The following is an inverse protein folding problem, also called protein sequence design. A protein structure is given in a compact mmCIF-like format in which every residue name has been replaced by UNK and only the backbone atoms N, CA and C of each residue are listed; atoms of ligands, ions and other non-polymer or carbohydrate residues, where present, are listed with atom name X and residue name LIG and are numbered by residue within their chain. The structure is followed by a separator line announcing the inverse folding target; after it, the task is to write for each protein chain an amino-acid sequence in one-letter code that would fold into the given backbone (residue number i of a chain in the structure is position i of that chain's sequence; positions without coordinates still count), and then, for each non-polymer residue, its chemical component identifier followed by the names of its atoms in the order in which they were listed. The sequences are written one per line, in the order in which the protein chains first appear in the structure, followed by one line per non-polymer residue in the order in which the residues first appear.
data_IF_591820249261
#
_entry.id   IF_591820249261
#
_cell.length_a   1.000
_cell.length_b   1.000
_cell.length_c   1.000
_cell.angle_alpha   90.00
_cell.angle_beta   90.00
_cell.angle_gamma   90.00
#
_symmetry.space_group_name_H-M   'P 1'
#
loop_
_entity.id
_entity.type
_entity.pdbx_description
1 polymer ?
#
# COMPACT_ATOMS: atom_id res chain seq x y z
N UNK A 1 4.73 -23.71 7.34
CA UNK A 1 3.40 -22.86 8.11
C UNK A 1 3.65 -21.87 6.75
N UNK A 2 2.57 -22.08 6.06
CA UNK A 2 1.78 -21.35 4.78
C UNK A 2 1.37 -19.78 5.08
N UNK A 3 2.36 -18.88 4.41
CA UNK A 3 2.08 -17.30 4.76
C UNK A 3 0.56 -16.83 4.82
N UNK A 4 0.15 -15.62 5.20
CA UNK A 4 -1.39 -15.75 4.94
C UNK A 4 -1.33 -15.16 3.31
N UNK A 5 -0.52 -14.33 3.03
CA UNK A 5 -0.92 -13.93 1.03
C UNK A 5 -0.77 -15.51 0.44
N UNK A 6 -0.39 -16.49 1.07
CA UNK A 6 -0.94 -17.88 0.17
C UNK A 6 -2.22 -18.18 0.66
N UNK A 7 -2.57 -17.94 1.72
CA UNK A 7 -3.92 -18.20 2.10
C UNK A 7 -5.15 -16.75 1.28
N UNK A 8 -4.71 -16.20 0.80
CA UNK A 8 -5.37 -14.93 0.17
C UNK A 8 -4.94 -15.45 -1.50
N UNK A 9 -3.95 -16.05 -1.94
CA UNK A 9 -3.47 -16.55 -3.73
C UNK A 9 -5.01 -17.56 -3.17
N UNK A 10 -4.58 -18.89 -2.80
CA UNK A 10 -5.77 -19.93 -2.36
C UNK A 10 -7.32 -18.91 -2.08
N UNK A 11 -7.80 -18.49 -1.20
CA UNK A 11 -9.14 -17.82 -1.42
C UNK A 11 -9.47 -17.04 -2.26
N UNK A 12 -8.65 -16.67 -3.65
CA UNK A 12 -9.26 -15.77 -4.97
C UNK A 12 -9.23 -17.33 -5.78
N UNK A 13 -8.18 -17.82 -5.60
CA UNK A 13 -8.24 -18.71 -7.08
C UNK A 13 -8.92 -20.02 -6.53
N UNK A 14 -9.40 -20.54 -5.71
CA UNK A 14 -10.42 -21.73 -4.93
C UNK A 14 -11.59 -21.20 -4.95
N UNK A 15 -12.45 -21.24 -5.39
CA UNK A 15 -14.06 -21.49 -5.50
C UNK A 15 -14.15 -21.33 -4.12
N UNK A 16 -15.03 -20.09 -4.02
CA UNK A 16 -16.15 -19.13 -2.73
C UNK A 16 -16.78 -20.64 -2.02
N UNK A 17 -16.97 -21.39 -3.19
CA UNK A 17 -18.02 -22.78 -2.88
C UNK A 17 -17.28 -24.13 -1.70
N UNK A 18 -15.61 -23.74 -2.26
CA UNK A 18 -15.31 -24.96 -1.02
C UNK A 18 -15.61 -23.86 0.83
N UNK A 19 -15.08 -23.19 0.48
CA UNK A 19 -15.02 -22.87 2.48
C UNK A 19 -16.59 -22.69 2.94
N UNK A 20 -17.59 -22.30 2.08
CA UNK A 20 -19.04 -22.50 2.42
C UNK A 20 -19.29 -23.35 3.45
N UNK A 21 -18.63 -24.36 2.69
CA UNK A 21 -19.26 -25.41 3.88
C UNK A 21 -19.00 -26.15 5.61
N UNK A 22 -18.51 -24.73 6.44
CA UNK A 22 -18.56 -24.99 7.65
C UNK A 22 -19.24 -23.86 8.13
N UNK A 23 -20.66 -24.59 8.65
CA UNK A 23 -21.65 -23.85 9.47
C UNK A 23 -21.51 -22.61 10.11
N UNK A 24 -20.51 -22.51 10.53
CA UNK A 24 -20.45 -21.59 11.70
C UNK A 24 -19.97 -19.70 11.28
N UNK A 25 -20.49 -19.47 9.96
CA UNK A 25 -20.64 -17.68 9.54
C UNK A 25 -21.41 -17.28 8.67
N UNK A 26 -22.78 -17.57 9.23
CA UNK A 26 -23.54 -17.02 8.27
C UNK A 26 -24.13 -16.08 7.95
N UNK A 27 -22.69 -15.44 8.01
CA UNK A 27 -23.13 -13.76 6.92
C UNK A 27 -22.34 -13.10 6.54
N UNK A 28 -22.20 -13.41 5.27
CA UNK A 28 -20.87 -12.67 4.31
C UNK A 28 -20.54 -11.71 4.55
N UNK A 29 -21.53 -10.60 4.71
CA UNK A 29 -21.33 -9.28 5.34
C UNK A 29 -20.22 -9.25 6.24
N UNK A 30 -21.05 -9.76 7.45
CA UNK A 30 -20.08 -9.85 8.92
C UNK A 30 -18.67 -10.33 8.94
N UNK A 31 -18.14 -11.01 7.72
CA UNK A 31 -17.18 -11.71 7.61
C UNK A 31 -16.68 -10.69 6.80
N UNK A 32 -16.78 -10.08 5.80
CA UNK A 32 -16.20 -8.98 5.09
C UNK A 32 -15.97 -8.13 5.71
N UNK A 33 -16.58 -7.49 6.73
CA UNK A 33 -16.62 -6.29 7.42
C UNK A 33 -15.43 -6.42 9.23
N UNK A 34 -14.89 -7.55 9.30
CA UNK A 34 -13.65 -8.16 10.23
C UNK A 34 -12.82 -8.06 9.39
N UNK A 35 -12.49 -8.40 7.98
CA UNK A 35 -11.67 -8.33 7.10
C UNK A 35 -11.20 -6.93 6.81
N UNK A 36 -12.23 -6.17 6.63
CA UNK A 36 -11.83 -4.49 6.32
C UNK A 36 -11.09 -4.26 7.27
N UNK A 37 -11.71 -4.21 8.31
CA UNK A 37 -11.25 -3.36 9.72
C UNK A 37 -9.82 -3.95 10.01
N UNK A 38 -9.20 -5.28 9.94
CA UNK A 38 -8.10 -5.81 10.12
C UNK A 38 -7.55 -4.93 8.94
N UNK A 39 -7.55 -5.40 7.62
CA UNK A 39 -6.76 -4.51 6.60
C UNK A 39 -6.65 -2.86 6.37
N UNK A 40 -7.47 -2.64 7.11
CA UNK A 40 -7.67 -0.87 7.18
C UNK A 40 -6.39 -0.33 8.06
N UNK A 41 -6.54 -1.46 9.43
CA UNK A 41 -5.65 -1.71 10.29
C UNK A 41 -4.18 -1.32 10.11
N UNK A 42 -3.99 -2.75 9.07
CA UNK A 42 -2.79 -3.30 9.14
C UNK A 42 -1.90 -2.15 7.87
N UNK A 43 -2.98 -2.00 6.44
CA UNK A 43 -2.58 -0.58 6.07
C UNK A 43 -2.09 0.74 6.97
N UNK A 44 -2.90 1.39 7.64
CA UNK A 44 -2.27 2.17 8.21
C UNK A 44 -0.76 1.94 9.44
N UNK A 45 -0.64 1.02 9.75
CA UNK A 45 0.45 0.44 10.55
C UNK A 45 1.58 0.33 9.53
N UNK A 46 1.67 -0.14 8.12
CA UNK A 46 2.90 -0.04 7.10
C UNK A 46 2.82 1.16 6.48
N UNK A 47 1.69 2.20 6.21
CA UNK A 47 1.72 3.33 6.46
C UNK A 47 3.19 3.97 7.21
N UNK A 48 3.10 3.83 8.40
CA UNK A 48 4.08 4.45 9.46
C UNK A 48 5.35 3.97 9.27
N UNK A 49 5.65 2.50 9.06
CA UNK A 49 6.96 1.87 8.40
C UNK A 49 7.23 2.60 7.34
N UNK A 50 6.58 2.71 5.63
CA UNK A 50 7.40 3.66 4.75
C UNK A 50 7.29 5.12 5.25
N UNK A 51 6.52 5.66 6.11
CA UNK A 51 7.09 7.13 6.28
C UNK A 51 8.15 6.89 7.28
N UNK A 52 8.57 5.88 8.08
CA UNK A 52 9.97 6.04 9.03
C UNK A 52 10.82 5.20 7.88
N UNK A 53 10.72 4.76 7.25
CA UNK A 53 12.24 4.75 6.10
C UNK A 53 12.06 5.67 4.71
N UNK A 54 11.25 6.50 4.65
CA UNK A 54 11.45 7.62 4.38
C UNK A 54 12.41 8.95 5.06
N UNK A 55 12.02 9.04 6.32
CA UNK A 55 12.46 9.84 7.03
C UNK A 55 14.23 9.74 7.57
N UNK A 56 14.50 8.12 7.57
CA UNK A 56 16.23 7.80 7.31
C UNK A 56 16.24 8.05 6.32
N UNK A 57 16.00 8.11 5.02
CA UNK A 57 16.55 8.54 3.47
C UNK A 57 16.80 9.83 4.17
N UNK A 58 16.04 10.76 4.21
CA UNK A 58 16.46 12.34 4.30
C UNK A 58 17.63 12.38 6.21
N UNK A 59 17.67 11.41 6.84
CA UNK A 59 18.96 11.54 7.79
C UNK A 59 20.20 11.47 7.08
N UNK A 60 19.97 10.12 6.16
CA UNK A 60 21.47 9.48 5.23
C UNK A 60 21.86 11.04 4.49
N UNK A 61 20.67 11.03 3.83
CA UNK A 61 21.16 12.60 3.13
C UNK A 61 22.06 13.64 3.49
N UNK A 62 21.46 14.37 5.13
CA UNK A 62 22.44 15.04 5.77
C UNK A 62 23.42 14.54 6.10
N UNK A 63 23.53 13.34 6.59
CA UNK A 63 24.70 12.71 7.05
C UNK A 63 25.57 12.75 5.90
N UNK A 64 25.34 12.43 4.28
CA UNK A 64 26.01 12.77 3.40
C UNK A 64 26.45 13.73 3.21
N UNK A 65 25.96 15.27 3.30
CA UNK A 65 26.17 16.50 2.92
C UNK A 65 27.42 16.63 4.07
N UNK A 66 27.21 16.45 5.54
CA UNK A 66 27.92 17.03 6.34
C UNK A 66 29.25 15.87 6.32
N UNK A 67 29.69 14.64 5.47
CA UNK A 67 30.44 13.44 5.10
C UNK A 67 31.62 14.27 4.42
N UNK A 68 30.45 14.84 3.43
CA UNK A 68 30.93 15.64 1.91
C UNK A 68 31.90 16.85 2.29
N UNK A 69 31.00 17.61 2.85
CA UNK A 69 31.13 18.74 3.25
C UNK A 69 32.92 18.72 4.40
N UNK A 70 33.38 17.44 4.90
CA UNK A 70 34.10 17.41 5.80
C UNK A 70 35.48 16.70 4.74
N UNK A 71 34.95 15.81 3.66
CA UNK A 71 36.43 15.59 2.68
C UNK A 71 36.79 16.87 1.99
N UNK A 72 35.60 17.70 1.72
CA UNK A 72 36.25 19.12 0.76
C UNK A 72 37.19 19.42 1.45
N UNK A 73 36.82 19.80 3.06
CA UNK A 73 37.57 20.63 3.61
C UNK A 73 38.61 19.84 4.37
N UNK A 74 39.02 18.60 4.58
CA UNK A 74 40.15 17.62 5.12
C UNK A 74 40.89 17.85 3.27
N UNK A 75 40.28 17.85 1.77
CA UNK A 75 41.29 18.01 1.04
C UNK A 75 42.06 19.29 0.58
N UNK A 76 41.65 20.19 1.26
CA UNK A 76 42.35 21.86 1.32
C UNK A 76 43.22 21.63 2.09
N UNK A 77 42.81 21.37 3.38
CA UNK A 77 43.95 20.81 4.16
C UNK A 77 45.30 20.20 4.24
N UNK A 78 44.65 18.77 3.37
CA UNK A 78 46.17 18.17 3.08
C UNK A 78 46.93 19.05 1.82
N UNK A 79 46.21 19.86 1.09
CA UNK A 79 46.62 20.50 -0.28
C UNK A 79 48.00 21.41 0.61
N UNK A 80 47.00 22.47 1.77
CA UNK A 80 47.89 23.68 2.42
C UNK A 80 49.05 22.66 3.18
N UNK A 81 48.69 21.74 3.56
CA UNK A 81 49.56 20.83 5.00
C UNK A 81 51.21 20.80 3.57
N UNK A 82 50.61 20.39 2.76
CA UNK A 82 52.16 19.58 1.13
C UNK A 82 52.62 21.04 1.26
N UNK A 83 52.05 21.82 0.34
CA UNK A 83 52.45 23.17 0.03
C UNK A 83 53.23 23.90 1.12
N UNK A 84 53.25 23.95 2.24
CA UNK A 84 53.84 24.29 3.43
C UNK A 84 55.09 23.68 4.03
N UNK A 85 54.61 22.54 3.71
CA UNK A 85 56.13 21.40 3.82
C UNK A 85 55.92 20.89 5.27
N UNK A 86 54.81 20.39 5.89
CA UNK A 86 54.40 19.73 7.06
C UNK A 86 54.11 19.09 6.87
N UNK A 87 54.95 17.76 7.37
CA UNK A 87 54.75 16.66 6.86
C UNK A 87 53.76 15.69 7.59
N UNK A 88 53.90 15.98 9.25
CA UNK A 88 52.85 15.19 9.81
C UNK A 88 51.28 15.53 9.84
N UNK A 89 51.55 17.07 9.42
CA UNK A 89 49.79 17.44 9.31
C UNK A 89 49.36 16.77 7.54
N UNK A 90 50.43 16.59 7.14
CA UNK A 90 50.20 16.40 5.56
C UNK A 90 49.45 14.56 5.90
N UNK A 91 50.47 13.86 6.75
CA UNK A 91 49.83 12.46 6.70
C UNK A 91 48.75 12.38 7.39
N UNK A 92 48.17 13.21 8.17
CA UNK A 92 47.29 13.04 9.21
C UNK A 92 46.35 14.01 8.26
N UNK A 93 46.08 14.62 7.41
CA UNK A 93 45.23 14.98 6.12
C UNK A 93 45.06 14.26 5.38
N UNK A 94 45.61 13.25 4.94
CA UNK A 94 45.54 12.07 4.15
C UNK A 94 44.59 11.24 4.48
N UNK A 95 44.95 10.66 5.54
CA UNK A 95 44.33 9.60 6.37
C UNK A 95 42.97 10.19 6.91
N UNK A 96 42.69 11.17 7.03
CA UNK A 96 41.03 11.77 7.51
C UNK A 96 40.54 12.00 5.74
N UNK A 97 41.31 12.16 4.96
CA UNK A 97 40.47 12.37 3.26
C UNK A 97 40.42 10.75 2.91
N UNK A 98 41.07 10.01 3.03
CA UNK A 98 40.55 8.84 3.00
C UNK A 98 39.72 8.13 3.76
N UNK A 99 39.36 8.61 4.65
CA UNK A 99 38.41 7.98 5.61
C UNK A 99 36.98 9.16 5.25
N UNK A 100 36.88 10.21 4.97
CA UNK A 100 35.74 10.91 4.59
C UNK A 100 35.14 10.07 3.61
N UNK A 101 36.31 9.98 2.59
CA UNK A 101 36.48 9.17 1.12
C UNK A 101 34.99 8.33 1.27
N UNK A 102 35.39 6.92 1.92
CA UNK A 102 34.88 5.62 2.31
C UNK A 102 33.71 6.26 2.52
N UNK A 103 33.87 6.94 3.48
CA UNK A 103 31.83 7.22 4.52
C UNK A 103 31.19 7.75 3.53
N UNK A 104 32.02 9.06 2.52
CA UNK A 104 30.74 9.46 1.57
C UNK A 104 30.44 8.24 0.70
N UNK A 105 31.21 7.12 -0.01
CA UNK A 105 30.97 6.15 -0.70
C UNK A 105 30.05 5.21 0.02
N UNK A 106 29.88 4.81 1.01
CA UNK A 106 29.30 3.97 1.67
C UNK A 106 27.71 4.59 2.12
N UNK A 107 27.39 5.97 2.13
CA UNK A 107 25.99 6.78 2.42
C UNK A 107 25.48 6.55 0.80
N UNK A 108 26.40 7.39 0.16
CA UNK A 108 25.75 7.08 -1.39
C UNK A 108 24.94 5.70 -1.54
N UNK A 109 25.97 4.65 -1.59
CA UNK A 109 25.08 3.45 -1.81
C UNK A 109 24.29 3.28 -0.93
N UNK A 110 24.34 3.44 0.24
CA UNK A 110 23.15 2.67 0.98
C UNK A 110 21.67 3.78 0.82
N UNK A 111 21.79 5.11 0.76
CA UNK A 111 20.78 6.04 0.12
C UNK A 111 20.08 5.30 -1.25
N UNK A 112 20.95 5.01 -2.17
CA UNK A 112 20.72 4.27 -3.26
C UNK A 112 19.80 2.82 -3.29
N UNK A 113 20.51 2.52 -2.02
CA UNK A 113 19.71 1.12 -2.33
C UNK A 113 18.34 1.67 -1.18
N UNK A 114 18.50 1.90 -0.30
CA UNK A 114 17.39 2.61 0.55
C UNK A 114 15.52 3.08 -0.82
N UNK A 115 16.07 4.03 -1.85
CA UNK A 115 15.41 4.68 -2.05
C UNK A 115 14.96 3.48 -3.38
N UNK A 116 15.58 2.73 -3.62
CA UNK A 116 14.84 1.50 -4.55
C UNK A 116 14.18 1.00 -3.94
N UNK A 117 14.19 0.46 -2.39
CA UNK A 117 13.74 -0.52 -1.41
C UNK A 117 12.53 0.62 -1.30
N UNK A 118 12.16 1.83 -0.82
CA UNK A 118 11.65 2.92 -1.00
C UNK A 118 10.78 2.70 -1.70
N UNK A 119 10.86 3.01 -3.19
CA UNK A 119 9.92 2.89 -4.38
C UNK A 119 8.99 1.51 -4.18
N UNK A 120 9.57 0.45 -4.35
CA UNK A 120 9.15 -0.51 -3.66
C UNK A 120 7.65 -1.05 -2.56
N UNK A 121 7.91 -0.37 -1.59
CA UNK A 121 7.21 0.06 -0.37
C UNK A 121 6.22 0.82 -0.28
N UNK A 122 6.19 2.13 -1.43
CA UNK A 122 5.44 2.86 -1.71
C UNK A 122 4.03 2.15 -2.72
N UNK A 123 4.99 1.81 -3.80
CA UNK A 123 3.77 0.92 -4.84
C UNK A 123 3.16 -0.27 -3.75
N UNK A 124 3.60 -1.20 -3.40
CA UNK A 124 2.96 -2.09 -2.62
C UNK A 124 1.78 -1.35 -1.39
N UNK A 125 2.17 -0.19 -0.29
CA UNK A 125 1.47 0.17 0.42
C UNK A 125 0.50 0.94 -1.03
N UNK A 126 0.10 1.53 -1.90
CA UNK A 126 -0.57 2.15 -2.06
C UNK A 126 -1.64 1.00 -2.76
N UNK A 127 -1.22 -0.25 -3.35
CA UNK A 127 -2.15 -1.45 -3.65
C UNK A 127 -2.46 -1.84 -2.61
N UNK A 128 -2.17 -2.18 -1.29
CA UNK A 128 -3.40 -2.42 -0.32
C UNK A 128 -3.90 -1.38 -0.11
N UNK A 129 -3.97 0.24 -0.21
CA UNK A 129 -5.23 1.03 -0.15
C UNK A 129 -6.17 0.57 -1.03
N UNK A 130 -5.71 0.43 -2.41
CA UNK A 130 -6.89 -0.15 -3.09
C UNK A 130 -7.29 -1.40 -3.07
N UNK A 131 -6.74 -2.21 -2.75
CA UNK A 131 -7.60 -3.07 -1.99
C UNK A 131 -8.74 -3.10 -1.16
N UNK A 132 -8.24 -2.35 0.20
CA UNK A 132 -8.92 -1.65 1.09
C UNK A 132 -10.61 -1.30 0.70
N UNK A 133 -10.15 0.47 -0.08
CA UNK A 133 -11.50 0.61 -1.10
C UNK A 133 -11.93 -0.45 -1.66
N UNK A 134 -11.55 -1.11 -2.25
CA UNK A 134 -12.43 -2.54 -2.94
C UNK A 134 -13.09 -3.39 -2.65
N UNK A 135 -12.79 -3.49 -1.24
CA UNK A 135 -13.55 -4.19 -0.40
C UNK A 135 -14.46 -3.29 0.54
N UNK A 136 -14.32 -2.23 0.56
CA UNK A 136 -15.36 -1.62 0.93
C UNK A 136 -16.66 -1.15 0.24
N UNK A 137 -16.66 -1.03 -1.35
CA UNK A 137 -17.32 -0.79 -2.47
C UNK A 137 -18.03 -2.48 -2.37
N UNK A 138 -17.36 -3.90 -2.36
CA UNK A 138 -17.75 -4.98 -2.03
C UNK A 138 -18.89 -5.07 -1.22
N UNK A 139 -18.43 -4.34 0.35
CA UNK A 139 -19.57 -4.23 1.21
C UNK A 139 -20.97 -3.36 0.94
N UNK A 140 -20.84 -2.84 0.16
CA UNK A 140 -21.82 -1.39 0.13
C UNK A 140 -22.74 -2.70 -0.83
N UNK A 141 -21.84 -3.20 -1.93
CA UNK A 141 -22.37 -3.75 -2.66
C UNK A 141 -23.58 -5.12 -2.35
N UNK A 142 -22.87 -5.68 -1.22
CA UNK A 142 -23.34 -6.78 -0.32
C UNK A 142 -25.25 -5.80 0.44
N UNK A 143 -24.50 -5.26 1.09
CA UNK A 143 -25.48 -4.61 1.90
C UNK A 143 -26.99 -4.02 0.80
N UNK A 144 -26.46 -3.42 -0.39
CA UNK A 144 -27.48 -3.10 -1.40
C UNK A 144 -28.27 -4.45 -1.59
N UNK A 145 -27.77 -5.88 -1.84
CA UNK A 145 -28.04 -7.08 -2.38
C UNK A 145 -29.24 -7.58 -1.45
N UNK A 146 -28.49 -7.39 -0.25
CA UNK A 146 -29.17 -8.54 1.19
C UNK A 146 -30.92 -6.75 1.22
N UNK A 147 -30.59 -6.16 1.22
CA UNK A 147 -31.86 -4.99 1.09
C UNK A 147 -32.89 -5.29 0.25
N UNK A 148 -32.68 -5.25 -1.60
CA UNK A 148 -33.66 -5.96 -2.15
C UNK A 148 -34.12 -7.22 -1.98
N UNK A 149 -32.90 -7.88 -1.68
CA UNK A 149 -33.51 -9.26 -1.33
C UNK A 149 -34.53 -9.46 -0.01
N UNK A 150 -34.55 -8.64 0.88
CA UNK A 150 -35.34 -8.39 2.37
C UNK A 150 -36.76 -7.72 1.20
N UNK A 151 -36.68 -6.96 1.01
CA UNK A 151 -37.35 -6.28 0.54
C UNK A 151 -38.78 -6.78 -0.43
N UNK A 152 -38.15 -8.10 -1.48
CA UNK A 152 -38.66 -8.61 -2.38
C UNK A 152 -39.37 -9.66 -1.34
N UNK A 153 -38.47 -10.48 -0.62
CA UNK A 153 -39.34 -10.88 0.11
C UNK A 153 -40.38 -10.33 0.85
N UNK A 154 -40.35 -9.46 1.58
CA UNK A 154 -41.57 -8.84 2.16
C UNK A 154 -42.43 -8.28 1.63
N UNK A 155 -42.10 -7.94 0.56
CA UNK A 155 -43.65 -7.72 -0.50
C UNK A 155 -44.36 -9.09 -1.33
N UNK A 156 -43.51 -10.07 -1.51
CA UNK A 156 -44.00 -11.52 -1.92
C UNK A 156 -44.69 -11.41 -0.43
N UNK A 157 -44.80 -11.65 0.38
CA UNK A 157 -45.84 -12.06 1.75
C UNK A 157 -46.86 -11.32 1.98
N UNK A 158 -46.98 -9.62 1.36
CA UNK A 158 -48.18 -9.29 1.46
C UNK A 158 -48.61 -9.15 -0.15
N UNK A 159 -48.19 -9.37 -1.19
CA UNK A 159 -48.93 -9.29 -2.11
C UNK A 159 -49.70 -11.02 -3.09
N UNK A 160 -48.83 -12.09 -1.91
CA UNK A 160 -49.10 -13.83 -2.23
C UNK A 160 -49.22 -13.89 -1.11
N UNK A 161 -50.22 -13.58 -0.09
CA UNK A 161 -50.72 -14.27 1.53
C UNK A 161 -50.98 -15.76 0.97
N UNK A 162 -51.98 -16.17 -0.07
CA UNK A 162 -52.24 -17.40 -0.31
C UNK A 162 -51.20 -18.49 -0.44
N UNK A 163 -50.22 -18.01 -1.03
CA UNK A 163 -48.69 -18.91 -1.17
C UNK A 163 -47.67 -18.41 0.05
N UNK A 164 -47.61 -17.81 1.06
CA UNK A 164 -46.92 -17.66 1.95
C UNK A 164 -47.67 -18.43 3.41
N UNK A 165 -49.03 -18.98 2.94
CA UNK A 165 -49.50 -20.20 3.99
C UNK A 165 -48.39 -21.55 4.05
N UNK A 166 -48.62 -21.49 2.42
CA UNK A 166 -47.75 -23.10 2.46
C UNK A 166 -46.40 -22.82 2.40
N UNK A 167 -45.72 -21.51 2.11
CA UNK A 167 -44.20 -21.51 2.21
C UNK A 167 -43.52 -21.02 3.07
N UNK A 168 -44.23 -21.45 4.28
CA UNK A 168 -43.92 -21.31 5.75
C UNK A 168 -42.63 -21.72 6.29
N UNK A 169 -40.79 -20.89 5.43
CA UNK A 169 -39.58 -20.94 6.13
C UNK A 169 -38.92 -21.63 5.64
N UNK A 170 -37.77 -21.69 4.65
CA UNK A 170 -36.15 -21.75 5.00
C UNK A 170 -35.31 -20.36 4.71
N UNK A 171 -34.55 -20.13 5.60
CA UNK A 171 -33.12 -19.20 5.30
C UNK A 171 -32.58 -19.68 4.19
N UNK A 172 -32.31 -20.86 3.59
CA UNK A 172 -31.39 -21.35 2.76
C UNK A 172 -31.85 -20.94 1.10
N UNK A 173 -33.58 -20.67 0.98
CA UNK A 173 -33.69 -19.99 0.04
C UNK A 173 -33.22 -18.50 -0.44
N UNK A 174 -33.10 -17.66 0.78
CA UNK A 174 -32.38 -16.23 0.90
C UNK A 174 -31.17 -16.44 0.09
N UNK A 175 -30.09 -17.52 0.97
CA UNK A 175 -28.90 -17.56 0.46
C UNK A 175 -28.61 -17.84 -1.26
N UNK A 176 -29.71 -18.90 -1.58
CA UNK A 176 -29.88 -19.31 -2.83
C UNK A 176 -29.93 -18.26 -3.82
N UNK A 177 -30.55 -16.95 -3.25
CA UNK A 177 -31.18 -15.79 -4.53
C UNK A 177 -29.99 -14.99 -3.99
N UNK A 178 -29.01 -14.99 -3.31
CA UNK A 178 -27.88 -14.11 -3.11
C UNK A 178 -26.56 -14.98 -4.12
N UNK A 179 -26.30 -16.10 -4.06
CA UNK A 179 -25.58 -16.68 -5.14
C UNK A 179 -25.39 -16.29 -6.46
N UNK A 180 -26.18 -16.24 -6.72
CA UNK A 180 -26.21 -16.03 -8.76
C UNK A 180 -26.27 -14.67 -8.97
N UNK A 181 -26.85 -13.08 -8.52
CA UNK A 181 -26.12 -12.31 -8.10
C UNK A 181 -25.10 -11.54 -8.07
N UNK A 182 -23.78 -12.28 -8.61
CA UNK A 182 -22.53 -12.05 -7.66
C UNK A 182 -21.86 -11.76 -9.14
N UNK A 183 -22.03 -12.51 -9.94
CA UNK A 183 -21.07 -13.01 -11.04
C UNK A 183 -20.98 -11.75 -12.30
N UNK A 184 -21.69 -10.44 -11.76
CA UNK A 184 -22.40 -9.79 -12.85
C UNK A 184 -21.52 -8.19 -13.35
N UNK A 185 -21.10 -7.99 -12.15
CA UNK A 185 -20.43 -6.12 -11.75
C UNK A 185 -19.11 -6.29 -11.59
N UNK A 186 -18.71 -6.10 -12.45
CA UNK A 186 -16.68 -5.40 -12.24
C UNK A 186 -16.57 -4.70 -13.71
N UNK A 187 -16.51 -3.39 -12.84
CA UNK A 187 -15.47 -2.21 -13.27
C UNK A 187 -16.03 -0.65 -12.66
N UNK A 188 -14.45 -0.43 -13.08
CA UNK A 188 -14.27 0.89 -12.49
C UNK A 188 -14.07 1.19 -11.10
N UNK A 189 -13.03 1.47 -10.59
CA UNK A 189 -11.37 2.75 -10.61
C UNK A 189 -11.81 3.69 -9.68
N UNK A 190 -10.95 4.05 -8.76
CA UNK A 190 -10.38 5.32 -8.50
C UNK A 190 -9.33 5.44 -7.63
N UNK A 191 -8.21 6.29 -8.38
CA UNK A 191 -7.20 7.05 -7.88
C UNK A 191 -6.27 7.39 -6.62
N UNK A 192 -4.70 7.33 -6.95
CA UNK A 192 -4.21 6.95 -5.77
C UNK A 192 -2.40 8.46 -6.08
N UNK A 193 -1.90 8.27 -4.71
CA UNK A 193 -0.53 9.20 -4.89
C UNK A 193 -0.34 9.49 -6.22
N UNK A 194 0.25 7.94 -6.98
CA UNK A 194 0.92 8.18 -8.66
C UNK A 194 0.23 9.85 -9.27
N UNK A 195 -1.36 9.41 -8.97
CA UNK A 195 -2.18 10.30 -9.92
C UNK A 195 -1.26 11.83 -9.61
N UNK A 196 -1.02 12.29 -8.25
CA UNK A 196 -0.22 13.09 -8.21
C UNK A 196 0.79 13.49 -8.50
N UNK A 197 1.57 12.27 -8.32
CA UNK A 197 2.87 12.84 -9.46
C UNK A 197 2.67 13.05 -10.70
N UNK A 198 1.94 12.10 -11.57
CA UNK A 198 1.23 12.55 -13.24
C UNK A 198 0.56 14.01 -13.29
N UNK A 199 -0.34 14.51 -11.96
CA UNK A 199 -0.60 15.75 -12.29
C UNK A 199 0.53 16.99 -12.12
N UNK A 200 1.35 16.91 -11.30
CA UNK A 200 2.79 17.34 -10.95
C UNK A 200 3.62 17.32 -12.70
N UNK A 201 3.70 16.12 -13.13
CA UNK A 201 4.10 15.88 -14.73
C UNK A 201 2.93 16.88 -15.78
N UNK A 202 1.91 16.80 -15.54
CA UNK A 202 1.30 17.46 -16.73
C UNK A 202 1.00 18.87 -16.29
N UNK A 203 0.91 19.69 -14.84
CA UNK A 203 1.78 20.63 -14.86
C UNK A 203 2.50 21.68 -15.35
N UNK A 204 3.90 20.71 -15.32
CA UNK A 204 4.75 21.12 -15.60
C UNK A 204 4.91 21.19 -16.98
N UNK A 205 4.63 20.07 -17.90
CA UNK A 205 4.10 19.91 -19.65
C UNK A 205 3.57 21.41 -19.88
N UNK A 206 2.44 21.47 -19.28
CA UNK A 206 1.85 23.05 -19.80
C UNK A 206 2.58 24.06 -19.51
N UNK A 207 3.32 24.16 -18.14
CA UNK A 207 3.99 25.36 -18.33
C UNK A 207 4.96 25.45 -19.17
N UNK A 208 5.54 24.48 -20.16
CA UNK A 208 6.36 24.36 -20.96
C UNK A 208 5.69 24.78 -22.49
N UNK A 209 4.70 24.97 -22.61
CA UNK A 209 3.74 25.02 -23.60
C UNK A 209 3.47 26.96 -23.71
N UNK A 210 3.63 27.54 -22.12
CA UNK A 210 3.67 28.81 -22.83
C UNK A 210 4.55 29.54 -22.70
N UNK A 211 5.82 29.44 -23.06
CA UNK A 211 6.61 29.83 -23.34
C UNK A 211 7.63 29.30 -24.70
N UNK A 212 7.57 28.72 -25.50
CA UNK A 212 7.84 28.38 -26.69
C UNK A 212 6.84 28.82 -27.42
#
# INVERSE_FOLDING_TARGET
MTSIWERFKFAVATDLDALVSKKEEKNPLAVLNRYILEAEKQTTDTGKWVERQAQLNVKLEKELDEATAMLQKRQSQLELAQASGESDLSVFAEMEVAAYSNRVSELKRSISENLEELTGLEQRYEEMKHKVKDMKVKQLQLMGKENATRAHHQMDKVLNPELAAERLGSYDDMASYIKNLGAKVEEDHERSAMERRLELLEKKSAQQKEIG
#
